data_IF_411283123820
#
_entry.id   IF_411283123820
#
_cell.length_a   1.000
_cell.length_b   1.000
_cell.length_c   1.000
_cell.angle_alpha   90.00
_cell.angle_beta   90.00
_cell.angle_gamma   90.00
#
_symmetry.space_group_name_H-M   'P 1'
#
loop_
_entity.id
_entity.type
_entity.pdbx_description
1 polymer ?
#
# COMPACT_ATOMS: atom_id res chain seq x y z
N UNK A 1 -22.70 -7.70 -25.64
CA UNK A 1 -22.34 -6.99 -24.01
C UNK A 1 -21.37 -8.32 -24.08
N UNK A 2 -20.11 -7.09 -23.98
CA UNK A 2 -18.90 -8.01 -23.42
C UNK A 2 -18.65 -7.90 -21.93
N UNK A 3 -17.72 -9.38 -22.15
CA UNK A 3 -17.30 -9.57 -20.07
C UNK A 3 -16.76 -8.63 -19.88
N UNK A 4 -17.53 -7.41 -18.28
CA UNK A 4 -16.42 -7.20 -17.71
C UNK A 4 -15.24 -7.63 -17.19
N UNK A 5 -14.23 -7.31 -17.77
CA UNK A 5 -12.56 -7.50 -16.96
C UNK A 5 -12.91 -7.78 -15.43
N UNK A 6 -12.24 -8.51 -15.09
CA UNK A 6 -12.36 -8.64 -12.77
C UNK A 6 -10.74 -8.83 -13.09
N UNK A 7 -10.11 -7.29 -13.13
CA UNK A 7 -8.59 -7.51 -12.92
C UNK A 7 -8.16 -8.53 -11.14
N UNK A 8 -7.04 -8.89 -11.49
CA UNK A 8 -6.99 -9.42 -10.13
C UNK A 8 -5.48 -9.36 -10.10
N UNK A 9 -4.26 -9.18 -8.98
CA UNK A 9 -3.04 -9.15 -8.72
C UNK A 9 -2.77 -9.87 -7.00
N UNK A 10 -1.84 -9.99 -6.64
CA UNK A 10 -1.11 -9.73 -5.39
C UNK A 10 0.33 -9.60 -6.12
N UNK A 11 0.85 -8.31 -5.02
CA UNK A 11 1.99 -7.54 -5.14
C UNK A 11 2.84 -7.63 -3.42
N UNK A 12 3.65 -8.58 -2.91
CA UNK A 12 4.37 -8.34 -1.65
C UNK A 12 5.48 -8.10 -2.22
N UNK A 13 6.28 -7.00 -1.36
CA UNK A 13 7.60 -6.92 -1.15
C UNK A 13 8.40 -7.08 0.37
N UNK A 14 9.35 -7.17 0.82
CA UNK A 14 9.56 -7.17 1.97
C UNK A 14 11.47 -6.86 1.96
N UNK A 15 12.09 -6.02 2.49
CA UNK A 15 13.64 -5.27 2.97
C UNK A 15 13.94 -5.40 4.58
N UNK A 16 15.01 -6.51 4.46
CA UNK A 16 15.24 -6.88 6.26
C UNK A 16 16.70 -6.57 5.99
N UNK A 17 17.28 -5.74 6.29
CA UNK A 17 18.83 -5.19 6.28
C UNK A 17 19.02 -4.95 7.90
N UNK A 18 19.96 -5.19 8.58
CA UNK A 18 20.02 -5.50 9.78
C UNK A 18 21.52 -4.93 9.75
N UNK A 19 22.20 -4.51 8.66
CA UNK A 19 23.92 -3.42 8.84
C UNK A 19 22.85 -2.10 8.47
N UNK A 20 22.33 -1.63 7.46
CA UNK A 20 21.74 -0.36 7.10
C UNK A 20 20.60 0.14 8.61
N UNK A 21 19.92 -1.27 8.94
CA UNK A 21 18.74 -0.93 9.82
C UNK A 21 17.72 -0.87 8.82
N UNK A 22 17.50 -1.05 7.81
CA UNK A 22 16.23 -0.91 6.40
C UNK A 22 15.65 -2.08 6.81
N UNK A 23 14.36 -1.69 7.19
CA UNK A 23 13.16 -2.59 7.43
C UNK A 23 11.70 -1.88 7.39
N UNK A 24 11.14 -2.73 6.13
CA UNK A 24 10.17 -2.09 5.64
C UNK A 24 9.32 -3.86 5.04
N UNK A 25 8.06 -3.78 4.73
CA UNK A 25 7.29 -4.02 4.01
C UNK A 25 5.84 -3.68 3.13
N UNK A 26 5.45 -4.36 2.07
CA UNK A 26 4.29 -3.80 1.52
C UNK A 26 3.24 -5.28 0.99
N UNK A 27 2.42 -5.18 1.29
CA UNK A 27 1.45 -6.10 0.35
C UNK A 27 0.33 -5.01 0.26
N UNK A 28 0.04 -5.78 -1.58
CA UNK A 28 -0.97 -5.56 -1.85
C UNK A 28 -1.78 -6.47 -2.66
N UNK A 29 -3.25 -5.92 -2.39
CA UNK A 29 -4.41 -7.42 -2.88
C UNK A 29 -5.39 -6.58 -4.18
N UNK A 30 -5.47 -6.60 -5.17
CA UNK A 30 -6.70 -6.39 -6.40
C UNK A 30 -7.37 -7.18 -6.68
N UNK A 31 -8.96 -7.18 -6.20
CA UNK A 31 -10.24 -7.83 -6.85
C UNK A 31 -10.97 -6.85 -7.19
N UNK A 32 -10.71 -7.15 -8.45
CA UNK A 32 -12.23 -6.10 -9.72
C UNK A 32 -11.70 -4.68 -9.30
N UNK A 33 -13.06 -4.37 -8.79
CA UNK A 33 -12.81 -2.31 -8.65
C UNK A 33 -12.18 -2.34 -6.67
N UNK A 34 -12.15 -2.90 -6.27
CA UNK A 34 -11.41 -3.05 -5.06
C UNK A 34 -10.21 -3.20 -4.99
N UNK A 35 -8.86 -2.56 -3.85
CA UNK A 35 -7.53 -2.52 -3.53
C UNK A 35 -7.65 -2.50 -2.15
N UNK A 36 -7.00 -3.32 -1.92
CA UNK A 36 -6.19 -3.27 -0.09
C UNK A 36 -4.74 -3.61 -0.24
N UNK A 37 -4.33 -3.14 0.99
CA UNK A 37 -3.07 -3.37 1.35
C UNK A 37 -2.45 -3.01 2.22
N UNK A 38 -1.44 -2.46 3.04
CA UNK A 38 -0.46 -2.55 3.95
C UNK A 38 0.65 -1.97 3.45
N UNK A 39 1.55 -1.16 4.51
CA UNK A 39 2.69 -0.27 4.62
C UNK A 39 3.37 -0.70 5.79
N UNK A 40 4.50 -1.15 5.94
CA UNK A 40 5.23 -1.15 7.57
C UNK A 40 6.26 -0.58 6.90
N UNK A 41 6.82 0.25 7.87
CA UNK A 41 8.70 0.73 8.30
C UNK A 41 8.90 1.08 9.33
N UNK A 42 10.38 0.78 9.75
CA UNK A 42 10.83 1.18 10.77
C UNK A 42 11.77 2.02 10.65
N UNK A 43 11.45 3.32 11.52
CA UNK A 43 12.04 4.20 11.40
C UNK A 43 13.16 4.75 12.61
N UNK A 44 14.02 5.66 12.12
CA UNK A 44 15.38 5.79 12.58
C UNK A 44 15.34 5.82 14.30
N UNK A 45 14.39 6.53 14.63
CA UNK A 45 13.73 7.05 16.06
C UNK A 45 13.40 5.52 16.73
N UNK A 46 13.01 4.41 16.43
CA UNK A 46 13.13 2.91 17.07
C UNK A 46 11.35 3.08 16.33
N UNK A 47 10.65 3.71 16.03
CA UNK A 47 9.00 3.99 15.85
C UNK A 47 8.55 3.28 14.67
N UNK A 48 7.59 2.31 14.51
CA UNK A 48 7.26 1.86 13.39
C UNK A 48 6.20 2.15 12.63
N UNK A 49 6.12 2.70 11.63
CA UNK A 49 4.62 2.89 10.77
C UNK A 49 4.24 2.09 10.34
N UNK A 50 2.68 1.48 10.50
CA UNK A 50 1.53 0.93 9.85
C UNK A 50 0.57 1.92 9.03
N UNK A 51 0.32 1.35 7.92
CA UNK A 51 -0.71 2.10 7.31
C UNK A 51 -1.15 0.98 6.58
N UNK A 52 -2.41 0.93 6.89
CA UNK A 52 -3.44 0.16 6.12
C UNK A 52 -4.15 0.99 5.08
N UNK A 53 -4.85 0.54 3.93
CA UNK A 53 -5.24 1.02 3.08
C UNK A 53 -6.67 0.23 2.26
N UNK A 54 -7.11 1.03 1.86
CA UNK A 54 -8.53 0.32 0.73
C UNK A 54 -8.87 1.30 0.23
N UNK A 55 -9.35 0.92 -1.41
CA UNK A 55 -9.99 1.89 -2.41
C UNK A 55 -10.87 0.41 -3.02
N UNK A 56 -12.31 1.70 -3.30
CA UNK A 56 -13.09 0.56 -4.54
C UNK A 56 -13.68 1.90 -4.78
N UNK A 57 -13.81 1.17 -6.08
CA UNK A 57 -14.78 2.23 -7.52
C UNK A 57 -16.21 2.77 -7.54
N UNK A 58 -16.76 2.28 -6.14
CA UNK A 58 -18.54 2.19 -5.57
C UNK A 58 -19.10 3.72 -4.93
N UNK A 59 -17.59 3.69 -3.86
CA UNK A 59 -17.85 4.23 -2.79
C UNK A 59 -17.01 6.01 -3.65
N UNK A 60 -16.43 6.08 -4.07
CA UNK A 60 -15.91 7.55 -4.70
C UNK A 60 -15.37 8.27 -3.49
N UNK A 61 -14.08 7.71 -2.71
CA UNK A 61 -13.30 8.41 -1.95
C UNK A 61 -12.96 7.71 -0.81
N UNK A 62 -11.90 7.10 -0.24
CA UNK A 62 -10.70 7.28 0.10
C UNK A 62 -9.66 6.85 0.86
N UNK A 63 -8.47 6.83 0.80
CA UNK A 63 -7.37 6.06 1.89
C UNK A 63 -8.05 6.54 3.10
N UNK A 64 -7.99 4.98 3.55
CA UNK A 64 -8.57 5.28 5.27
C UNK A 64 -6.99 4.72 6.04
N UNK A 65 -6.37 6.00 6.40
CA UNK A 65 -5.37 5.99 7.25
C UNK A 65 -4.98 5.45 8.60
N UNK A 66 -4.99 4.31 9.02
CA UNK A 66 -5.20 4.33 10.54
C UNK A 66 -3.74 4.69 10.97
N UNK A 67 -3.21 5.49 11.34
CA UNK A 67 -1.59 6.10 11.69
C UNK A 67 -1.95 5.59 13.20
N UNK A 68 -1.51 4.59 13.88
CA UNK A 68 -1.02 4.47 14.86
C UNK A 68 0.34 4.82 15.55
N UNK A 69 0.11 6.66 15.43
CA UNK A 69 1.24 7.43 16.56
C UNK A 69 1.57 7.66 15.17
N UNK A 70 2.33 9.16 15.29
CA UNK A 70 3.23 9.60 14.39
C UNK A 70 2.86 10.37 13.04
N UNK A 71 2.26 11.80 13.22
CA UNK A 71 1.86 12.39 12.00
C UNK A 71 3.13 12.90 10.77
N UNK A 72 3.50 12.19 10.00
CA UNK A 72 3.94 12.47 8.35
C UNK A 72 3.28 11.98 7.77
N UNK A 73 2.32 12.50 6.96
CA UNK A 73 1.41 12.38 5.49
C UNK A 73 2.40 11.79 4.43
N UNK A 74 2.30 10.96 3.93
CA UNK A 74 3.16 9.85 3.08
C UNK A 74 1.64 10.36 2.30
N UNK A 75 2.39 11.23 0.98
CA UNK A 75 1.48 11.07 -0.26
C UNK A 75 2.44 9.78 -1.21
N UNK A 76 2.12 8.91 -0.74
CA UNK A 76 2.12 8.06 -2.12
C UNK A 76 2.07 8.61 -3.36
N UNK A 77 3.82 8.67 -3.93
CA UNK A 77 3.64 9.54 -5.39
C UNK A 77 3.77 8.04 -5.95
N UNK A 78 2.15 7.68 -6.56
CA UNK A 78 1.97 6.52 -7.51
C UNK A 78 2.65 6.87 -8.67
N UNK A 79 3.73 6.57 -8.89
CA UNK A 79 4.56 6.63 -10.22
C UNK A 79 3.97 5.16 -10.98
N UNK A 80 2.64 5.78 -12.16
CA UNK A 80 2.56 4.64 -13.09
C UNK A 80 3.03 4.37 -13.83
N UNK A 81 4.06 3.28 -13.88
CA UNK A 81 4.30 2.81 -14.96
C UNK A 81 3.25 2.17 -15.84
N UNK A 82 2.87 2.84 -16.58
CA UNK A 82 2.81 1.82 -18.45
C UNK A 82 3.11 1.33 -18.95
N UNK A 83 3.19 -0.08 -18.56
CA UNK A 83 4.16 -0.93 -19.42
C UNK A 83 3.05 -1.84 -20.36
N UNK A 84 3.08 -1.76 -21.45
CA UNK A 84 2.58 -2.72 -22.58
C UNK A 84 1.57 -2.30 -23.19
#
# INVERSE_FOLDING_TARGET
MFPKAHPKYEFEYKVEDYQTGDMKSQHEHRSGDAVKGDYSLHQPDGSVRHVDYYADDHSGKFITCLISGVINVAVLDVKSTDAG
#
